data_IF_100968483700
#
_entry.id   IF_100968483700
#
_cell.length_a   1.000
_cell.length_b   1.000
_cell.length_c   1.000
_cell.angle_alpha   90.00
_cell.angle_beta   90.00
_cell.angle_gamma   90.00
#
_symmetry.space_group_name_H-M   'P 1'
#
loop_
_entity.id
_entity.type
_entity.pdbx_description
1 polymer ?
#
# COMPACT_ATOMS: atom_id res chain seq x y z
N UNK A 1 5.96 1.75 -64.11
CA UNK A 1 6.10 1.05 -63.37
C UNK A 1 5.09 1.21 -62.23
N UNK A 2 4.21 0.03 -62.04
CA UNK A 2 2.53 0.52 -61.25
C UNK A 2 3.37 0.25 -59.58
N UNK A 3 3.73 0.33 -58.45
CA UNK A 3 3.55 0.54 -57.24
C UNK A 3 2.20 -0.16 -56.63
N UNK A 4 2.03 -0.92 -56.41
CA UNK A 4 1.23 -1.58 -55.38
C UNK A 4 1.05 -0.91 -54.14
N UNK A 5 -0.37 -0.45 -53.75
CA UNK A 5 -0.73 0.16 -52.88
C UNK A 5 -0.88 -0.52 -51.39
N UNK A 6 -0.46 -1.96 -51.78
CA UNK A 6 -0.34 -3.17 -51.05
C UNK A 6 0.15 -2.70 -49.79
N UNK A 7 1.91 -2.18 -49.54
CA UNK A 7 2.77 -1.84 -48.95
C UNK A 7 2.25 -0.86 -47.94
N UNK A 8 1.82 0.22 -48.43
CA UNK A 8 1.61 0.99 -46.84
C UNK A 8 0.81 1.04 -46.26
N UNK A 9 -0.51 -0.04 -46.22
CA UNK A 9 -1.51 -0.71 -45.28
C UNK A 9 -0.69 -2.05 -44.89
N UNK A 10 -0.12 -2.72 -44.84
CA UNK A 10 0.52 -3.62 -44.09
C UNK A 10 1.22 -2.96 -43.12
N UNK A 11 2.20 -2.09 -43.62
CA UNK A 11 3.65 -1.21 -42.70
C UNK A 11 2.71 -0.17 -41.29
N UNK A 12 1.26 0.41 -41.71
CA UNK A 12 0.44 0.74 -40.95
C UNK A 12 0.00 -0.38 -40.01
N UNK A 13 -0.78 -1.07 -41.14
CA UNK A 13 -0.90 -2.42 -39.90
C UNK A 13 -0.01 -3.36 -38.73
N UNK A 14 1.22 -3.09 -39.21
CA UNK A 14 2.52 -3.48 -38.22
C UNK A 14 2.82 -2.19 -37.21
N UNK A 15 2.58 -1.43 -37.88
CA UNK A 15 2.94 0.22 -36.49
C UNK A 15 1.89 -0.06 -35.57
N UNK A 16 1.03 -0.79 -36.32
CA UNK A 16 -0.81 -0.92 -34.78
C UNK A 16 -0.32 -2.36 -33.35
N UNK A 17 0.36 -3.01 -34.09
CA UNK A 17 0.51 -3.96 -33.84
C UNK A 17 1.65 -4.64 -32.80
N UNK A 18 2.68 -3.30 -32.57
CA UNK A 18 3.16 -2.56 -31.38
C UNK A 18 2.83 -1.96 -30.17
N UNK A 19 1.64 -2.56 -30.27
CA UNK A 19 1.01 -2.44 -28.65
C UNK A 19 1.43 -1.99 -27.56
N UNK A 20 1.63 -0.94 -27.37
CA UNK A 20 2.17 -0.77 -26.00
C UNK A 20 1.49 -1.53 -24.87
N UNK A 21 3.24 -2.26 -24.42
CA UNK A 21 3.22 -3.34 -23.49
C UNK A 21 2.64 -3.09 -21.91
N UNK A 22 1.56 -3.64 -21.65
CA UNK A 22 1.24 -3.06 -20.25
C UNK A 22 2.29 -3.11 -19.01
N UNK A 23 3.41 -3.88 -18.81
CA UNK A 23 4.80 -3.43 -18.64
C UNK A 23 5.39 -2.14 -18.59
N UNK A 24 5.22 -2.53 -19.54
CA UNK A 24 5.83 -0.65 -19.66
C UNK A 24 5.46 0.80 -19.01
N UNK A 25 3.86 0.64 -19.59
CA UNK A 25 3.27 1.87 -18.78
C UNK A 25 3.75 1.74 -17.12
N UNK A 26 3.19 0.21 -16.40
CA UNK A 26 3.85 0.45 -15.16
C UNK A 26 5.08 0.54 -14.68
N UNK A 27 5.99 0.48 -15.64
CA UNK A 27 7.52 0.96 -15.19
C UNK A 27 7.26 1.87 -15.48
N UNK A 28 7.03 3.14 -16.61
CA UNK A 28 6.59 4.47 -16.76
C UNK A 28 5.69 5.27 -15.47
N UNK A 29 5.02 4.45 -14.94
CA UNK A 29 4.08 4.79 -13.77
C UNK A 29 4.86 5.42 -12.32
N UNK A 30 5.61 3.57 -11.85
CA UNK A 30 6.72 3.68 -10.95
C UNK A 30 7.89 4.82 -11.00
N UNK A 31 8.21 5.06 -12.18
CA UNK A 31 9.32 5.73 -11.99
C UNK A 31 9.03 7.01 -11.71
N UNK A 32 7.87 7.97 -12.64
CA UNK A 32 7.12 8.91 -12.59
C UNK A 32 7.10 9.39 -10.71
N UNK A 33 6.23 7.97 -10.26
CA UNK A 33 5.67 8.40 -8.86
C UNK A 33 7.00 8.35 -7.98
N UNK A 34 7.99 7.68 -8.41
CA UNK A 34 9.44 7.73 -7.44
C UNK A 34 10.20 8.84 -7.25
N UNK A 35 10.51 9.65 -8.68
CA UNK A 35 10.95 10.65 -8.54
C UNK A 35 9.96 11.67 -8.06
N UNK A 36 8.40 11.99 -7.87
CA UNK A 36 8.16 12.61 -7.22
C UNK A 36 8.23 12.60 -6.22
N UNK A 37 8.27 11.15 -5.23
CA UNK A 37 8.31 11.19 -3.73
C UNK A 37 9.58 11.37 -3.52
N UNK A 38 10.61 11.33 -4.04
CA UNK A 38 11.90 11.71 -4.27
C UNK A 38 12.05 12.94 -3.82
N UNK A 39 11.54 13.81 -4.46
CA UNK A 39 11.56 14.85 -4.42
C UNK A 39 11.23 16.09 -3.09
N UNK A 40 9.95 15.38 -3.22
CA UNK A 40 8.69 15.52 -2.24
C UNK A 40 9.86 15.93 -0.96
N UNK A 41 10.01 14.53 -0.45
CA UNK A 41 10.84 14.02 1.00
C UNK A 41 11.88 14.91 0.78
N UNK A 42 12.81 15.07 -0.14
CA UNK A 42 14.19 16.12 -0.21
C UNK A 42 13.85 17.46 0.07
N UNK A 43 12.63 17.85 -0.18
CA UNK A 43 12.15 19.32 -0.47
C UNK A 43 11.70 19.51 1.34
N UNK A 44 11.18 18.43 2.24
CA UNK A 44 10.75 18.03 3.27
C UNK A 44 11.64 18.20 4.26
N UNK A 45 12.56 17.12 4.26
CA UNK A 45 13.25 16.64 5.02
C UNK A 45 15.13 16.63 4.73
N UNK A 46 14.73 17.81 3.44
CA UNK A 46 16.24 17.52 3.16
C UNK A 46 17.46 16.37 2.71
N UNK A 47 16.36 15.45 3.01
CA UNK A 47 17.04 13.76 2.84
C UNK A 47 15.88 13.40 1.66
N UNK A 48 16.33 11.96 0.92
CA UNK A 48 15.15 11.13 0.23
C UNK A 48 15.81 10.10 0.99
N UNK A 49 14.76 9.41 0.76
CA UNK A 49 14.81 7.25 1.41
C UNK A 49 15.01 6.58 -0.15
N UNK A 50 15.22 6.00 -0.30
CA UNK A 50 14.74 4.74 -1.65
C UNK A 50 13.39 4.22 -1.07
N UNK A 51 12.18 4.75 -1.96
CA UNK A 51 11.07 4.61 -1.81
C UNK A 51 11.10 3.43 -3.04
N UNK A 52 10.24 1.92 -2.41
CA UNK A 52 9.91 1.18 -3.24
C UNK A 52 8.70 0.54 -3.02
N UNK A 53 7.40 0.44 -4.19
CA UNK A 53 5.98 -0.46 -3.34
C UNK A 53 6.17 -1.75 -3.57
N UNK A 54 7.37 -2.21 -3.95
CA UNK A 54 7.43 -4.18 -4.55
C UNK A 54 7.95 -4.28 -2.58
N UNK A 55 7.36 -4.90 -2.15
CA UNK A 55 7.68 -6.21 -1.05
C UNK A 55 8.27 -6.89 -1.33
N UNK A 56 9.91 -7.34 -0.79
CA UNK A 56 10.63 -8.03 -1.62
C UNK A 56 10.49 -9.25 -2.13
N UNK A 57 9.04 -9.68 -1.65
CA UNK A 57 8.51 -10.92 -1.23
C UNK A 57 7.75 -10.71 -3.46
N UNK A 58 8.60 -11.30 -4.12
CA UNK A 58 7.57 -11.92 -5.38
C UNK A 58 6.24 -12.73 -5.08
N UNK A 59 5.24 -12.35 -5.43
CA UNK A 59 4.21 -13.47 -5.33
C UNK A 59 4.22 -14.78 -6.09
N UNK A 60 4.79 -15.10 -5.58
CA UNK A 60 4.87 -16.90 -5.82
C UNK A 60 3.56 -17.20 -5.67
N UNK A 61 3.37 -17.91 -7.21
CA UNK A 61 2.03 -18.73 -7.36
C UNK A 61 1.48 -19.41 -5.77
N UNK A 62 0.40 -18.85 -5.41
CA UNK A 62 0.29 -18.95 -4.22
C UNK A 62 -0.83 -20.09 -4.31
N UNK A 63 -0.61 -21.81 -4.73
CA UNK A 63 -1.47 -22.45 -5.02
C UNK A 63 -2.45 -22.68 -3.43
N UNK A 64 -3.76 -22.84 -2.92
CA UNK A 64 -4.60 -23.07 -2.28
C UNK A 64 -3.65 -24.50 -1.40
N UNK A 65 -3.35 -25.04 -2.12
CA UNK A 65 -2.01 -26.46 -1.44
C UNK A 65 -1.00 -26.09 -0.73
N UNK A 66 -0.14 -25.11 -1.44
CA UNK A 66 0.60 -25.02 -1.04
C UNK A 66 0.65 -23.43 0.60
N UNK A 67 -0.46 -22.89 0.43
CA UNK A 67 -1.08 -21.83 1.96
C UNK A 67 -0.96 -23.15 2.97
N UNK A 68 -2.16 -24.32 2.69
CA UNK A 68 -2.12 -25.92 3.48
C UNK A 68 -1.05 -26.08 4.45
N UNK A 69 -0.03 -26.41 3.48
CA UNK A 69 1.29 -26.91 3.24
C UNK A 69 2.08 -25.96 4.59
N UNK A 70 2.37 -24.52 3.99
CA UNK A 70 3.09 -24.07 5.02
C UNK A 70 2.48 -23.41 6.15
N UNK A 71 1.02 -23.60 6.59
CA UNK A 71 -0.19 -23.36 7.72
C UNK A 71 0.22 -24.98 8.63
N UNK A 72 0.87 -25.99 8.09
CA UNK A 72 1.36 -27.20 9.03
C UNK A 72 2.49 -27.28 8.99
N UNK A 73 3.82 -26.54 8.94
CA UNK A 73 5.27 -26.51 9.42
C UNK A 73 4.87 -25.21 10.82
N UNK A 74 5.26 -25.88 11.88
CA UNK A 74 5.53 -25.25 12.71
C UNK A 74 7.00 -24.59 12.74
N UNK A 75 6.85 -23.45 12.42
CA UNK A 75 8.24 -22.97 12.78
C UNK A 75 8.61 -22.02 13.58
N UNK A 76 9.91 -22.20 14.55
CA UNK A 76 9.92 -21.93 15.71
C UNK A 76 10.65 -20.42 15.31
N UNK A 77 10.66 -19.51 16.12
CA UNK A 77 11.47 -18.36 15.18
C UNK A 77 11.64 -17.46 16.80
N UNK A 78 13.04 -17.41 16.82
CA UNK A 78 13.64 -16.41 17.94
C UNK A 78 14.07 -14.80 17.41
N UNK A 79 13.10 -13.88 18.28
CA UNK A 79 13.52 -12.37 17.04
C UNK A 79 14.22 -11.44 18.44
N UNK A 80 15.05 -11.28 18.19
CA UNK A 80 15.61 -9.87 18.60
C UNK A 80 14.59 -8.60 18.61
N UNK A 81 14.70 -7.74 19.16
CA UNK A 81 13.92 -6.25 18.81
C UNK A 81 14.51 -5.85 17.80
N UNK A 82 15.36 -5.34 17.38
CA UNK A 82 15.88 -5.18 16.11
C UNK A 82 15.30 -6.22 14.78
N UNK A 83 15.32 -7.24 15.00
CA UNK A 83 15.64 -8.47 14.06
C UNK A 83 13.66 -7.95 14.10
N UNK A 84 12.95 -8.11 15.30
CA UNK A 84 11.17 -7.94 14.93
C UNK A 84 10.61 -6.52 14.44
N UNK A 85 11.80 -5.54 14.19
CA UNK A 85 11.85 -4.11 13.72
C UNK A 85 11.45 -4.42 12.22
N UNK A 86 12.81 -4.98 12.03
CA UNK A 86 13.09 -5.08 10.61
C UNK A 86 11.82 -5.76 9.72
N UNK A 87 11.73 -7.28 10.62
CA UNK A 87 10.86 -8.20 10.33
C UNK A 87 9.67 -7.62 9.98
N UNK A 88 8.84 -6.91 10.87
CA UNK A 88 7.59 -6.05 10.82
C UNK A 88 7.88 -5.09 9.59
N UNK A 89 8.74 -4.26 9.26
CA UNK A 89 8.71 -3.45 8.18
C UNK A 89 8.79 -4.39 6.87
N UNK A 90 9.75 -5.61 6.50
CA UNK A 90 9.26 -5.85 5.87
C UNK A 90 7.88 -6.89 5.18
N UNK A 91 7.30 -7.07 6.15
CA UNK A 91 6.20 -8.34 5.94
C UNK A 91 5.00 -7.40 6.79
N UNK A 92 4.51 -6.98 7.74
CA UNK A 92 3.73 -6.23 8.04
C UNK A 92 2.89 -5.85 6.66
N UNK A 93 1.45 -6.28 7.43
CA UNK A 93 0.16 -6.08 5.99
C UNK A 93 0.07 -4.23 6.45
N UNK A 94 -0.01 -3.95 7.16
CA UNK A 94 -0.57 -2.65 7.51
C UNK A 94 0.62 -1.16 6.84
N UNK A 95 2.01 -1.61 7.62
CA UNK A 95 3.39 -1.10 6.49
C UNK A 95 3.50 -0.83 5.44
N UNK A 96 2.41 -2.18 4.88
CA UNK A 96 2.66 -2.89 3.42
C UNK A 96 1.29 -1.35 2.87
N UNK A 97 0.30 -1.44 3.24
CA UNK A 97 -1.11 -0.47 3.05
C UNK A 97 -0.64 0.59 3.30
N UNK A 98 -0.12 1.20 3.88
CA UNK A 98 0.52 2.59 3.96
C UNK A 98 1.51 3.21 3.25
N UNK A 99 2.84 2.19 2.48
CA UNK A 99 2.99 2.32 1.41
C UNK A 99 2.27 2.40 0.18
N UNK A 100 1.10 1.81 0.23
CA UNK A 100 0.58 1.79 -0.56
C UNK A 100 -0.56 3.17 -1.23
N UNK A 101 -0.79 3.13 -0.07
CA UNK A 101 -1.53 4.95 0.41
C UNK A 101 -1.02 6.04 -0.63
N UNK A 102 0.54 6.37 0.24
CA UNK A 102 1.32 7.11 -0.66
C UNK A 102 1.49 6.97 -1.82
N UNK A 103 1.75 5.71 -2.10
CA UNK A 103 2.05 5.41 -3.66
C UNK A 103 1.12 5.84 -4.61
N UNK A 104 -0.31 5.22 -4.26
CA UNK A 104 -1.53 6.10 -4.65
C UNK A 104 -1.70 7.47 -4.72
N UNK A 105 -1.63 7.93 -3.92
CA UNK A 105 -1.20 9.62 -3.88
C UNK A 105 -0.67 10.13 -4.72
N UNK A 106 0.37 9.70 -5.19
CA UNK A 106 1.28 10.27 -5.89
C UNK A 106 1.15 9.68 -7.67
N UNK A 107 0.69 8.73 -7.59
CA UNK A 107 -0.03 8.24 -8.43
C UNK A 107 -1.01 9.47 -9.21
N UNK A 108 -2.10 9.38 -8.46
CA UNK A 108 -2.90 10.53 -8.48
C UNK A 108 -2.71 11.36 -9.07
N UNK A 109 -1.38 11.97 -8.60
CA UNK A 109 -0.51 13.65 -9.00
C UNK A 109 -0.48 13.52 -10.11
N UNK A 110 0.43 12.34 -11.01
CA UNK A 110 0.77 11.92 -11.87
C UNK A 110 -0.51 11.47 -12.90
N UNK A 111 -1.42 11.36 -12.94
CA UNK A 111 -2.78 11.34 -13.87
C UNK A 111 -3.59 13.08 -13.71
N UNK A 112 -3.24 13.91 -12.35
CA UNK A 112 -3.62 14.88 -13.17
C UNK A 112 -2.48 15.83 -13.82
N UNK A 113 -1.25 15.53 -14.09
CA UNK A 113 -0.11 15.83 -14.84
C UNK A 113 -0.54 15.53 -16.38
N UNK A 114 -0.75 14.11 -16.34
CA UNK A 114 -1.19 13.61 -17.78
C UNK A 114 -2.19 14.46 -18.39
N UNK A 115 -3.02 15.25 -17.38
CA UNK A 115 -4.48 15.69 -18.35
C UNK A 115 -4.11 17.29 -18.71
N UNK A 116 -2.64 17.83 -18.58
CA UNK A 116 -2.24 18.71 -19.25
C UNK A 116 -0.79 18.45 -20.44
N UNK A 117 -0.78 17.38 -20.44
CA UNK A 117 0.05 16.23 -21.43
C UNK A 117 -0.57 16.22 -23.01
N UNK A 118 0.31 16.84 -24.49
CA UNK A 118 -0.66 15.93 -25.46
C UNK A 118 -1.40 14.58 -24.70
N UNK A 119 -2.59 14.58 -25.29
CA UNK A 119 -3.13 12.93 -25.93
C UNK A 119 -3.48 12.96 -27.07
N UNK A 120 -2.84 11.73 -27.38
CA UNK A 120 -2.92 11.32 -29.35
C UNK A 120 -4.35 10.67 -29.05
N UNK A 121 -4.91 10.75 -30.30
CA UNK A 121 -5.99 9.74 -30.54
C UNK A 121 -6.26 9.54 -31.89
N UNK A 122 -6.67 8.28 -31.87
CA UNK A 122 -6.89 7.76 -33.59
C UNK A 122 -8.10 6.40 -33.46
N UNK A 123 -9.08 6.85 -34.56
CA UNK A 123 -9.81 5.97 -35.22
C UNK A 123 -10.16 5.54 -36.62
N UNK A 124 -10.52 4.59 -36.63
CA UNK A 124 -10.78 3.87 -37.72
C UNK A 124 -12.56 3.38 -37.66
N UNK A 125 -13.43 3.87 -38.93
CA UNK A 125 -14.78 3.29 -38.80
C UNK A 125 -14.77 2.79 -40.07
N UNK A 126 -15.26 1.74 -40.70
CA UNK A 126 -15.94 1.09 -42.41
C UNK A 126 -16.98 0.86 -41.95
N UNK A 127 -17.75 1.41 -42.61
CA UNK A 127 -19.37 0.77 -42.77
C UNK A 127 -19.71 0.31 -44.24
N UNK A 128 -20.76 -0.66 -44.47
CA UNK A 128 -20.68 -1.21 -45.83
C UNK A 128 -22.33 -1.26 -45.70
N UNK A 129 -22.97 -0.69 -46.15
CA UNK A 129 -24.19 -0.65 -46.45
C UNK A 129 -25.15 -1.10 -47.95
N UNK A 130 -26.32 -1.56 -47.78
CA UNK A 130 -27.06 -2.05 -48.96
C UNK A 130 -28.43 -0.83 -48.48
N UNK A 131 -28.97 -0.60 -49.85
CA UNK A 131 -30.10 -0.26 -49.88
C UNK A 131 -30.78 -0.68 -50.34
N UNK A 132 -32.45 -0.77 -49.87
CA UNK A 132 -33.40 -1.28 -50.45
C UNK A 132 -33.93 -1.40 -52.33
N UNK A 133 -33.28 -0.40 -53.07
CA UNK A 133 -32.81 -0.21 -54.30
C UNK A 133 -32.26 -1.24 -55.16
N UNK A 134 -31.20 -1.49 -53.74
CA UNK A 134 -30.43 -2.52 -54.68
C UNK A 134 -28.74 -1.88 -54.42
N UNK A 135 -28.78 -0.34 -54.55
CA UNK A 135 -27.19 0.23 -54.17
C UNK A 135 -26.68 -0.23 -52.91
N UNK A 136 -25.23 -0.41 -53.60
CA UNK A 136 -23.89 -1.07 -52.50
C UNK A 136 -23.03 0.39 -52.20
N UNK A 137 -23.03 0.60 -50.83
CA UNK A 137 -21.88 1.59 -50.58
C UNK A 137 -21.03 1.07 -49.59
N UNK A 138 -19.88 1.50 -49.77
CA UNK A 138 -18.55 1.44 -48.45
C UNK A 138 -18.23 3.09 -48.20
N UNK A 139 -18.01 2.85 -47.08
CA UNK A 139 -17.29 4.24 -46.64
C UNK A 139 -16.53 3.73 -45.75
N UNK A 140 -15.01 4.52 -45.56
CA UNK A 140 -14.02 4.46 -44.94
C UNK A 140 -13.58 5.92 -43.91
N UNK A 141 -14.06 6.07 -42.65
CA UNK A 141 -13.39 6.96 -42.00
C UNK A 141 -12.53 7.06 -41.09
N UNK A 142 -11.21 7.45 -41.20
CA UNK A 142 -10.39 7.59 -40.01
C UNK A 142 -9.75 9.19 -39.81
N UNK A 143 -9.69 9.13 -38.49
CA UNK A 143 -9.34 10.14 -38.05
C UNK A 143 -8.04 9.95 -36.78
N UNK A 144 -7.20 10.84 -36.55
CA UNK A 144 -6.05 10.94 -36.07
C UNK A 144 -5.61 12.63 -35.53
N UNK A 145 -5.31 12.61 -34.38
CA UNK A 145 -5.19 14.02 -33.61
C UNK A 145 -4.17 13.79 -32.44
N UNK A 146 -4.51 15.36 -31.79
CA UNK A 146 -3.97 15.35 -30.76
C UNK A 146 -4.34 16.84 -29.99
N UNK A 147 -5.22 16.46 -28.31
CA UNK A 147 -5.58 17.41 -27.83
C UNK A 147 -4.51 17.57 -26.31
N UNK A 148 -4.77 19.16 -26.50
CA UNK A 148 -4.13 18.94 -25.09
C UNK A 148 -4.69 19.98 -24.11
N UNK A 149 -5.01 19.98 -22.86
CA UNK A 149 -5.59 20.63 -21.92
C UNK A 149 -4.50 22.42 -21.54
N UNK A 150 -4.64 23.10 -21.43
CA UNK A 150 -3.54 24.45 -21.22
C UNK A 150 -3.88 24.48 -20.37
N UNK A 151 -2.75 25.32 -18.69
CA UNK A 151 -2.49 25.52 -17.82
C UNK A 151 -3.55 27.33 -17.58
N UNK A 152 -3.65 27.42 -18.60
CA UNK A 152 -4.93 29.01 -18.40
C UNK A 152 -6.07 28.44 -18.84
N UNK A 153 -6.80 27.40 -18.52
CA UNK A 153 -7.99 26.27 -18.82
C UNK A 153 -8.48 26.50 -20.10
N UNK A 154 -7.75 27.12 -21.42
CA UNK A 154 -7.73 26.57 -22.57
C UNK A 154 -7.63 25.00 -23.38
N UNK A 155 -7.89 24.64 -24.50
CA UNK A 155 -7.61 23.57 -25.04
C UNK A 155 -7.04 23.81 -26.38
N UNK A 156 -6.02 22.85 -26.62
CA UNK A 156 -5.92 23.25 -28.42
C UNK A 156 -6.08 21.90 -28.77
N UNK A 157 -6.51 21.66 -30.13
CA UNK A 157 -6.74 20.31 -30.27
C UNK A 157 -6.21 20.28 -31.96
N UNK A 158 -5.66 19.56 -32.48
CA UNK A 158 -5.04 19.03 -34.16
C UNK A 158 -5.76 17.87 -34.35
N UNK A 159 -6.58 17.57 -35.59
CA UNK A 159 -7.31 16.59 -36.11
C UNK A 159 -7.06 16.72 -37.51
N UNK A 160 -6.87 15.30 -38.04
CA UNK A 160 -6.45 15.26 -39.52
C UNK A 160 -7.63 14.12 -39.79
N UNK A 161 -8.74 14.36 -40.75
CA UNK A 161 -9.97 13.54 -40.45
C UNK A 161 -9.59 13.22 -41.86
N UNK A 162 -10.38 11.64 -42.55
CA UNK A 162 -9.76 11.54 -43.97
C UNK A 162 -11.20 10.56 -44.22
N UNK A 163 -12.03 11.10 -45.12
CA UNK A 163 -13.17 10.21 -45.36
C UNK A 163 -13.38 9.26 -46.82
N UNK A 164 -13.64 8.18 -47.33
CA UNK A 164 -13.58 7.28 -48.48
C UNK A 164 -15.01 7.03 -48.46
N UNK A 165 -15.53 7.34 -49.92
CA UNK A 165 -16.76 6.76 -49.73
C UNK A 165 -16.55 5.90 -51.21
N UNK A 166 -16.85 4.73 -51.49
CA UNK A 166 -16.98 3.84 -52.54
C UNK A 166 -18.11 3.23 -52.84
N UNK A 167 -18.76 3.29 -54.09
CA UNK A 167 -20.21 2.78 -54.95
C UNK A 167 -19.63 1.54 -55.06
N UNK A 168 -20.39 0.46 -55.18
CA UNK A 168 -20.16 -0.58 -55.50
C UNK A 168 -20.72 -1.12 -56.72
N UNK A 169 -22.28 -0.64 -56.71
CA UNK A 169 -23.05 -0.78 -57.60
C UNK A 169 -23.16 0.85 -58.69
N UNK A 170 -23.69 0.51 -60.21
CA UNK A 170 -24.51 1.66 -60.68
C UNK A 170 -22.78 1.93 -61.44
N UNK A 171 -22.89 2.91 -61.66
CA UNK A 171 -21.30 3.84 -62.04
C UNK A 171 -20.42 3.71 -60.81
N UNK A 172 -19.66 3.48 -61.21
CA UNK A 172 -18.07 3.09 -60.16
C UNK A 172 -17.46 5.04 -59.61
N UNK A 173 -18.41 5.30 -58.60
CA UNK A 173 -18.52 6.54 -58.06
C UNK A 173 -17.61 6.52 -56.80
N UNK A 174 -16.48 7.20 -57.24
CA UNK A 174 -15.57 7.45 -54.52
C UNK A 174 -15.49 8.76 -54.92
N UNK A 175 -15.88 9.07 -53.74
CA UNK A 175 -15.18 10.34 -53.15
C UNK A 175 -14.26 10.77 -52.21
N UNK A 176 -13.28 10.93 -52.05
CA UNK A 176 -12.22 11.17 -50.87
C UNK A 176 -12.36 12.61 -50.69
N UNK A 177 -12.18 12.92 -48.94
CA UNK A 177 -11.88 13.85 -48.68
C UNK A 177 -11.11 13.89 -47.23
N UNK A 178 -10.09 14.77 -47.15
CA UNK A 178 -9.11 14.84 -45.97
C UNK A 178 -9.22 16.38 -45.45
N UNK A 179 -9.29 16.66 -44.33
CA UNK A 179 -9.63 17.69 -43.73
C UNK A 179 -8.55 18.07 -42.45
N UNK A 180 -7.60 18.83 -42.50
CA UNK A 180 -6.95 19.23 -41.12
C UNK A 180 -7.81 20.54 -40.51
N UNK A 181 -8.27 20.02 -38.92
CA UNK A 181 -8.65 21.15 -38.41
C UNK A 181 -7.48 21.36 -36.74
N UNK A 182 -7.60 22.76 -37.26
CA UNK A 182 -6.88 22.93 -35.60
C UNK A 182 -7.83 23.88 -34.99
N UNK A 183 -8.49 23.78 -33.61
CA UNK A 183 -9.17 24.17 -32.66
C UNK A 183 -8.19 24.68 -31.43
N UNK A 184 -8.71 26.09 -31.37
CA UNK A 184 -8.17 26.43 -29.90
C UNK A 184 -9.66 26.97 -29.14
N UNK A 185 -9.69 26.86 -27.74
CA UNK A 185 -10.95 27.20 -27.17
C UNK A 185 -10.15 27.58 -26.32
N UNK A 186 -10.26 29.20 -25.82
CA UNK A 186 -9.78 29.57 -24.06
C UNK A 186 -11.53 30.25 -23.82
N UNK A 187 -11.41 30.14 -22.25
CA UNK A 187 -13.01 30.73 -21.74
C UNK A 187 -12.50 31.88 -21.43
N UNK A 188 -13.24 33.33 -21.24
CA UNK A 188 -12.88 34.22 -20.70
C UNK A 188 -13.20 34.70 -19.64
N UNK A 189 -14.61 33.66 -18.95
CA UNK A 189 -15.30 34.26 -17.57
C UNK A 189 -14.59 33.30 -16.98
N UNK A 190 -15.70 32.01 -16.75
CA UNK A 190 -15.75 31.17 -15.73
C UNK A 190 -14.73 29.57 -16.11
N UNK A 191 -14.07 29.32 -15.56
CA UNK A 191 -13.00 28.62 -15.86
C UNK A 191 -11.72 28.96 -16.49
N UNK A 192 -11.67 30.54 -16.62
CA UNK A 192 -10.20 30.91 -17.25
C UNK A 192 -9.56 31.35 -16.19
N UNK A 193 -8.17 31.35 -16.59
CA UNK A 193 -6.92 31.65 -15.35
C UNK A 193 -6.32 30.47 -15.23
N UNK A 194 -5.17 30.35 -14.57
CA UNK A 194 -4.16 29.09 -14.39
C UNK A 194 -4.33 29.13 -12.91
N UNK A 195 -5.00 29.58 -11.78
CA UNK A 195 -5.15 29.31 -10.64
C UNK A 195 -6.78 28.59 -10.06
N UNK A 196 -7.57 28.90 -11.58
CA UNK A 196 -8.75 28.14 -11.71
C UNK A 196 -8.38 26.30 -12.32
N UNK A 197 -8.09 27.11 -13.62
CA UNK A 197 -7.51 25.67 -14.20
C UNK A 197 -6.93 24.39 -13.66
N UNK A 198 -5.74 25.20 -13.16
CA UNK A 198 -4.72 23.96 -12.38
C UNK A 198 -5.03 24.09 -10.77
N UNK A 199 -5.96 24.14 -10.28
CA UNK A 199 -6.81 23.88 -9.01
C UNK A 199 -6.37 22.53 -8.52
N UNK A 200 -6.96 21.73 -9.29
CA UNK A 200 -6.74 20.30 -9.25
C UNK A 200 -5.39 19.66 -9.11
N UNK A 201 -4.72 19.78 -9.95
CA UNK A 201 -3.14 19.91 -9.83
C UNK A 201 -2.66 20.29 -8.72
N UNK A 202 -3.34 21.56 -8.45
CA UNK A 202 -2.36 22.32 -6.85
C UNK A 202 -2.88 21.57 -6.28
N UNK A 203 -4.16 20.86 -5.82
CA UNK A 203 -4.29 20.09 -5.01
C UNK A 203 -4.07 18.72 -4.60
N UNK A 204 -3.88 18.37 -5.82
CA UNK A 204 -2.97 17.09 -5.56
C UNK A 204 -1.68 16.79 -5.56
N UNK A 205 -0.86 18.29 -5.53
CA UNK A 205 0.33 18.08 -5.31
C UNK A 205 0.84 18.73 -3.84
N UNK A 206 -0.65 19.41 -2.78
CA UNK A 206 -1.06 19.02 -1.89
C UNK A 206 -0.90 17.74 -0.56
N UNK A 207 -1.61 17.31 -1.54
CA UNK A 207 -2.18 16.02 -1.15
C UNK A 207 -0.57 14.91 -0.65
N UNK A 208 0.12 15.23 -1.65
CA UNK A 208 1.16 14.20 -1.78
C UNK A 208 1.91 14.64 -0.85
N UNK A 209 2.10 15.75 -0.36
CA UNK A 209 2.79 16.47 0.73
C UNK A 209 2.34 16.22 2.09
N UNK A 210 1.04 16.08 2.24
CA UNK A 210 0.37 15.40 2.91
C UNK A 210 0.43 14.08 3.33
N UNK A 211 0.44 12.98 2.28
CA UNK A 211 0.36 12.21 2.43
C UNK A 211 2.49 11.58 2.82
N UNK A 212 3.04 12.44 2.59
CA UNK A 212 4.77 12.35 2.55
C UNK A 212 4.76 12.14 4.53
N UNK A 213 4.19 13.74 4.62
CA UNK A 213 4.23 13.30 6.68
C UNK A 213 3.31 12.41 7.14
N UNK A 214 2.34 12.34 6.65
CA UNK A 214 1.66 11.25 7.27
C UNK A 214 2.01 9.89 7.31
N UNK A 215 2.88 9.47 6.31
CA UNK A 215 3.82 8.23 6.11
C UNK A 215 4.47 8.16 7.50
N UNK A 216 5.82 9.23 7.11
CA UNK A 216 6.80 9.52 8.29
C UNK A 216 6.15 9.74 9.71
N UNK A 217 4.63 9.85 10.02
CA UNK A 217 4.65 10.08 11.25
C UNK A 217 3.98 8.46 11.39
N UNK A 218 3.31 7.79 10.96
CA UNK A 218 3.17 6.51 10.92
C UNK A 218 4.55 5.70 10.69
N UNK A 219 5.30 5.97 10.12
CA UNK A 219 6.97 5.30 10.33
C UNK A 219 7.18 5.15 12.05
N UNK A 220 6.99 6.29 12.39
CA UNK A 220 7.73 6.85 13.95
C UNK A 220 6.82 5.97 14.95
N UNK A 221 5.28 6.10 14.66
CA UNK A 221 4.40 5.24 15.85
C UNK A 221 4.62 4.07 15.07
N UNK A 222 4.69 3.52 14.46
CA UNK A 222 4.72 2.29 14.16
C UNK A 222 5.78 1.49 14.96
N UNK A 223 6.82 2.09 14.71
CA UNK A 223 8.10 1.38 15.39
C UNK A 223 7.97 1.80 16.62
N UNK A 224 7.32 2.54 17.33
CA UNK A 224 6.97 2.86 19.16
C UNK A 224 6.54 1.77 19.17
N UNK A 225 5.21 1.12 18.93
CA UNK A 225 4.14 0.48 18.77
C UNK A 225 4.73 -1.29 18.74
N UNK A 226 5.94 -1.27 18.04
CA UNK A 226 6.54 -2.50 17.99
C UNK A 226 7.50 -2.98 18.89
N UNK A 227 8.40 -1.67 19.29
CA UNK A 227 9.25 -2.02 21.08
C UNK A 227 8.20 -1.96 22.08
N UNK A 228 7.08 -1.59 21.89
CA UNK A 228 6.36 -1.37 23.49
C UNK A 228 5.16 -2.83 23.63
N UNK A 229 4.91 -2.76 22.63
CA UNK A 229 4.46 -4.87 22.51
C UNK A 229 5.22 -5.60 22.77
N UNK A 230 6.60 -5.71 22.28
CA UNK A 230 7.83 -6.74 22.31
C UNK A 230 8.25 -6.07 23.68
N UNK A 231 8.29 -5.48 24.54
CA UNK A 231 8.86 -5.33 25.83
C UNK A 231 7.31 -5.79 26.86
N UNK A 232 5.79 -5.33 26.48
CA UNK A 232 5.09 -5.72 26.87
C UNK A 232 4.95 -7.03 27.30
N UNK A 233 5.31 -8.24 26.06
CA UNK A 233 5.51 -9.02 25.85
C UNK A 233 6.62 -9.80 27.10
N UNK A 234 7.64 -9.39 27.33
CA UNK A 234 8.45 -10.15 27.81
C UNK A 234 7.79 -9.49 29.22
N UNK A 235 7.42 -8.29 29.98
CA UNK A 235 6.84 -8.45 30.72
C UNK A 235 5.96 -9.23 31.14
N UNK A 236 4.82 -9.34 30.92
CA UNK A 236 3.94 -10.58 30.70
C UNK A 236 4.42 -11.71 30.76
N UNK A 237 5.56 -12.42 29.89
CA UNK A 237 6.12 -13.43 31.03
C UNK A 237 6.71 -13.71 31.87
N UNK A 238 7.56 -12.51 32.43
CA UNK A 238 7.96 -12.16 33.86
C UNK A 238 6.63 -12.69 34.54
N UNK A 239 5.47 -11.40 34.74
CA UNK A 239 4.25 -12.11 35.56
C UNK A 239 3.55 -13.58 35.97
N UNK A 240 3.70 -14.37 34.76
CA UNK A 240 3.31 -15.44 34.75
C UNK A 240 4.44 -16.12 35.35
N UNK A 241 5.98 -16.02 35.52
CA UNK A 241 6.47 -16.70 36.56
C UNK A 241 6.68 -16.31 38.19
N UNK A 242 5.93 -15.41 37.66
CA UNK A 242 5.48 -14.67 38.98
C UNK A 242 4.26 -15.57 39.67
N UNK A 243 3.36 -15.19 38.85
CA UNK A 243 1.42 -15.74 39.65
C UNK A 243 2.24 -17.34 39.43
N UNK A 244 3.22 -18.27 38.90
CA UNK A 244 3.15 -19.47 38.83
C UNK A 244 3.76 -19.80 39.95
N UNK A 245 5.14 -18.80 41.27
CA UNK A 245 5.70 -19.02 42.40
C UNK A 245 4.59 -18.28 43.21
N UNK A 246 3.69 -17.72 43.19
CA UNK A 246 2.71 -17.38 44.23
C UNK A 246 1.91 -18.70 44.23
N UNK A 247 1.09 -19.43 42.96
CA UNK A 247 0.17 -20.45 43.28
C UNK A 247 0.78 -21.47 44.03
N UNK A 248 2.39 -22.10 43.55
CA UNK A 248 2.81 -22.80 44.37
C UNK A 248 3.34 -22.77 45.88
N UNK A 249 3.35 -21.35 46.36
CA UNK A 249 3.33 -21.13 47.97
C UNK A 249 2.30 -21.09 47.92
N UNK A 250 0.67 -20.91 47.09
CA UNK A 250 -0.27 -21.24 47.93
C UNK A 250 -1.00 -22.81 48.39
N UNK A 251 0.02 -23.03 47.25
CA UNK A 251 -0.25 -25.00 47.25
C UNK A 251 0.30 -25.40 48.48
N UNK A 252 1.93 -25.11 48.63
CA UNK A 252 2.28 -25.52 49.86
C UNK A 252 1.88 -24.98 51.08
N UNK A 253 1.29 -23.61 51.13
CA UNK A 253 0.47 -23.72 52.23
C UNK A 253 -0.94 -24.38 52.53
N UNK A 254 -1.49 -24.19 51.57
CA UNK A 254 -2.98 -25.39 51.79
C UNK A 254 -2.31 -26.60 52.02
N UNK A 255 -1.23 -27.37 52.05
CA UNK A 255 -0.67 -29.14 51.75
C UNK A 255 -0.04 -28.57 53.19
N UNK A 256 0.46 -28.23 53.56
CA UNK A 256 1.06 -27.80 54.97
C UNK A 256 -0.20 -27.67 56.18
N UNK A 257 -1.17 -26.76 55.78
CA UNK A 257 -2.12 -26.79 56.85
C UNK A 257 -3.59 -28.21 57.22
N UNK A 258 -3.14 -28.96 55.68
CA UNK A 258 -4.21 -29.90 55.46
C UNK A 258 -3.28 -31.63 56.20
N UNK A 259 -1.72 -31.10 56.23
CA UNK A 259 -1.07 -32.38 57.66
C UNK A 259 -1.21 -31.77 58.72
N UNK A 260 -1.90 -31.09 59.17
CA UNK A 260 -1.92 -30.60 60.75
C UNK A 260 -3.24 -30.69 60.91
N UNK A 261 -4.27 -31.26 59.63
CA UNK A 261 -6.23 -31.34 60.74
C UNK A 261 -6.50 -31.21 62.08
N UNK A 262 -5.51 -32.12 62.10
CA UNK A 262 -6.07 -32.04 63.80
C UNK A 262 -5.68 -31.01 64.71
N UNK A 263 -4.95 -30.13 64.07
CA UNK A 263 -4.70 -28.88 64.79
C UNK A 263 -4.86 -27.45 64.52
N UNK A 264 -5.35 -27.39 63.28
CA UNK A 264 -6.34 -26.00 62.77
C UNK A 264 -7.53 -26.05 62.64
N UNK A 265 -7.92 -24.91 62.34
CA UNK A 265 -9.56 -24.95 62.11
C UNK A 265 -9.98 -25.25 60.69
N UNK A 266 -11.42 -25.93 60.80
CA UNK A 266 -11.67 -26.13 59.40
C UNK A 266 -11.83 -24.76 58.34
N UNK A 267 -11.87 -23.71 59.12
CA UNK A 267 -12.09 -22.24 58.06
C UNK A 267 -10.65 -21.80 57.60
N UNK A 268 -9.54 -21.99 58.60
CA UNK A 268 -8.34 -21.90 57.82
C UNK A 268 -8.12 -22.65 56.72
N UNK A 269 -8.34 -24.05 56.64
CA UNK A 269 -8.48 -25.12 55.63
C UNK A 269 -9.25 -24.39 54.39
N UNK A 270 -10.29 -23.60 54.76
CA UNK A 270 -11.30 -23.36 53.64
C UNK A 270 -10.11 -22.36 52.96
N UNK A 271 -9.80 -21.07 53.65
CA UNK A 271 -9.44 -20.22 53.21
C UNK A 271 -8.18 -20.34 52.23
N UNK A 272 -7.57 -20.99 52.78
CA UNK A 272 -6.37 -22.01 52.06
C UNK A 272 -6.42 -22.16 50.83
N UNK A 273 -7.47 -23.29 50.63
CA UNK A 273 -7.89 -23.90 49.39
C UNK A 273 -8.67 -22.61 48.34
N UNK A 274 -9.52 -21.83 49.03
CA UNK A 274 -9.43 -21.05 48.07
C UNK A 274 -8.94 -19.85 48.01
N UNK A 275 -7.76 -19.44 48.74
CA UNK A 275 -6.35 -18.62 47.87
C UNK A 275 -5.84 -19.48 46.96
N UNK A 276 -5.59 -21.18 47.40
CA UNK A 276 -5.30 -21.10 46.05
C UNK A 276 -5.82 -21.38 44.88
N UNK A 277 -7.43 -21.76 44.87
CA UNK A 277 -8.01 -21.92 43.84
C UNK A 277 -7.80 -20.05 42.96
N UNK A 278 -7.80 -18.84 43.82
CA UNK A 278 -7.94 -17.31 43.36
C UNK A 278 -6.57 -17.62 42.65
N UNK A 279 -4.99 -17.96 42.87
CA UNK A 279 -3.52 -18.04 43.18
C UNK A 279 -3.90 -18.53 41.22
N UNK A 280 -4.42 -19.81 41.42
CA UNK A 280 -4.68 -20.76 39.98
C UNK A 280 -5.05 -19.57 39.08
N UNK A 281 -6.03 -19.10 39.04
CA UNK A 281 -6.91 -18.64 38.51
C UNK A 281 -5.89 -17.51 37.91
N UNK A 282 -5.37 -16.35 38.87
CA UNK A 282 -4.62 -15.55 38.05
C UNK A 282 -3.54 -16.25 37.38
N UNK A 283 -2.71 -17.33 37.81
CA UNK A 283 -1.68 -17.98 36.64
C UNK A 283 -2.31 -18.59 35.23
N UNK A 284 -3.33 -19.15 35.23
CA UNK A 284 -4.02 -19.36 34.19
C UNK A 284 -4.40 -18.18 33.26
N UNK A 285 -4.71 -17.40 33.88
CA UNK A 285 -5.46 -16.08 32.93
C UNK A 285 -3.99 -15.06 32.47
N UNK A 286 -2.85 -14.99 32.93
CA UNK A 286 -1.94 -14.67 32.80
C UNK A 286 -0.93 -15.32 31.25
N UNK A 287 -1.27 -16.44 31.70
CA UNK A 287 -1.13 -17.48 30.55
C UNK A 287 -1.87 -17.41 29.23
N UNK A 288 -2.96 -16.60 29.68
CA UNK A 288 -4.21 -16.75 28.71
C UNK A 288 -4.05 -15.13 28.01
N UNK A 289 -3.51 -14.24 28.97
CA UNK A 289 -3.09 -13.04 28.27
C UNK A 289 -1.97 -12.58 27.54
N UNK A 290 -0.94 -13.27 28.21
CA UNK A 290 0.03 -13.81 27.26
C UNK A 290 -0.01 -14.08 25.66
N UNK A 291 -0.72 -15.16 25.77
CA UNK A 291 -0.71 -15.93 24.47
C UNK A 291 -1.80 -15.46 23.51
N UNK A 292 -2.58 -14.35 23.90
CA UNK A 292 -3.68 -13.42 23.30
C UNK A 292 -2.78 -12.33 22.72
N UNK A 293 -1.77 -11.83 23.18
CA UNK A 293 -0.69 -10.38 23.24
C UNK A 293 0.30 -10.98 22.32
N UNK A 294 0.76 -12.32 22.01
CA UNK A 294 2.07 -12.86 21.31
C UNK A 294 1.10 -13.48 19.85
N UNK A 295 0.13 -13.70 19.89
CA UNK A 295 -0.70 -13.86 18.96
C UNK A 295 -1.26 -12.75 18.16
N UNK A 296 -1.33 -11.13 18.97
CA UNK A 296 -1.41 -10.03 18.14
C UNK A 296 -0.32 -9.34 17.54
N UNK A 297 0.85 -9.93 18.22
CA UNK A 297 1.89 -9.62 17.80
C UNK A 297 2.80 -10.00 16.99
N UNK A 298 2.13 -11.17 16.47
CA UNK A 298 2.24 -12.23 15.14
C UNK A 298 1.89 -11.42 14.30
N UNK A 299 0.65 -10.99 14.20
CA UNK A 299 -0.42 -10.03 13.31
C UNK A 299 0.24 -8.89 12.80
N UNK A 300 0.76 -8.33 14.02
CA UNK A 300 1.70 -6.41 13.66
C UNK A 300 2.61 -7.12 12.90
N UNK A 301 3.52 -8.13 13.19
CA UNK A 301 4.76 -8.30 12.29
C UNK A 301 4.27 -9.24 11.41
N UNK A 302 3.11 -9.65 10.63
CA UNK A 302 2.88 -10.32 9.75
C UNK A 302 3.48 -11.73 9.53
N UNK A 303 3.70 -12.64 10.69
CA UNK A 303 3.55 -14.14 11.03
C UNK A 303 2.48 -14.59 10.55
N UNK A 304 2.89 -15.72 10.41
CA UNK A 304 1.62 -16.68 10.41
C UNK A 304 1.68 -17.51 12.02
N UNK A 305 0.20 -17.58 12.38
CA UNK A 305 -0.34 -17.58 13.54
C UNK A 305 0.19 -19.06 14.15
N UNK A 306 0.80 -20.29 13.06
CA UNK A 306 1.26 -21.23 13.50
C UNK A 306 2.65 -21.09 13.96
N UNK A 307 3.30 -20.26 13.29
CA UNK A 307 4.97 -19.45 13.82
C UNK A 307 4.88 -19.81 15.51
N UNK A 308 6.03 -20.59 15.84
CA UNK A 308 6.16 -20.73 17.42
C UNK A 308 7.28 -19.21 17.63
N UNK A 309 6.56 -18.48 18.08
CA UNK A 309 7.78 -16.89 18.42
C UNK A 309 8.18 -17.02 19.64
N UNK A 310 9.52 -17.00 19.98
CA UNK A 310 10.38 -16.57 21.21
C UNK A 310 10.76 -15.39 21.03
N UNK A 311 10.51 -14.69 22.13
CA UNK A 311 11.61 -13.07 22.06
C UNK A 311 13.12 -13.52 23.22
N UNK A 312 13.80 -12.63 22.84
CA UNK A 312 15.19 -12.80 23.29
C UNK A 312 15.02 -11.75 24.84
N UNK A 313 15.45 -12.33 25.98
CA UNK A 313 15.15 -11.68 27.05
C UNK A 313 16.55 -10.54 27.48
N UNK A 314 17.32 -10.57 26.79
CA UNK A 314 18.90 -9.70 26.81
C UNK A 314 18.64 -8.20 27.05
N UNK A 315 17.48 -8.04 26.27
CA UNK A 315 17.41 -6.61 26.12
C UNK A 315 16.54 -5.62 27.49
N UNK A 316 15.75 -6.44 28.21
CA UNK A 316 15.00 -6.15 29.64
C UNK A 316 16.83 -6.23 30.06
N UNK A 317 17.33 -6.88 30.18
CA UNK A 317 18.75 -6.66 31.09
C UNK A 317 19.52 -6.00 30.68
N UNK A 318 19.51 -5.49 29.33
CA UNK A 318 20.58 -4.31 28.93
C UNK A 318 19.72 -2.99 29.55
N UNK A 319 18.29 -3.03 29.57
CA UNK A 319 17.14 -1.49 29.77
C UNK A 319 17.76 -1.52 31.16
N UNK A 320 17.79 -2.36 32.07
CA UNK A 320 17.39 -2.97 33.79
C UNK A 320 18.99 -2.36 34.09
N UNK A 321 20.12 -2.61 33.21
CA UNK A 321 21.75 -2.29 33.62
C UNK A 321 21.96 -0.51 33.22
N UNK A 322 20.94 0.04 31.87
CA UNK A 322 21.38 0.98 31.96
C UNK A 322 20.75 2.60 32.89
N UNK A 323 19.67 2.14 33.23
CA UNK A 323 18.85 2.93 33.95
C UNK A 323 18.18 3.68 33.44
N UNK A 324 16.79 4.00 34.29
CA UNK A 324 16.12 5.19 33.55
C UNK A 324 17.08 6.17 33.70
N UNK A 325 17.46 7.01 32.65
CA UNK A 325 18.37 8.35 32.55
C UNK A 325 16.50 9.27 32.87
N UNK A 326 17.01 10.26 33.90
CA UNK A 326 15.50 11.18 34.12
C UNK A 326 15.99 12.13 33.13
N UNK A 327 14.96 12.72 32.05
CA UNK A 327 15.23 13.61 30.71
C UNK A 327 14.45 14.76 31.47
N UNK A 328 15.56 15.79 32.06
CA UNK A 328 15.05 17.04 32.73
C UNK A 328 14.80 18.08 31.40
N UNK A 329 13.73 17.42 30.39
CA UNK A 329 13.25 18.23 29.54
C UNK A 329 12.21 19.54 30.49
N UNK A 330 13.17 20.68 30.23
CA UNK A 330 12.42 22.31 30.38
C UNK A 330 11.29 22.21 29.38
N UNK A 331 10.40 22.89 29.90
CA UNK A 331 8.84 22.51 28.86
C UNK A 331 8.99 22.90 27.39
N UNK A 332 9.51 23.84 27.54
CA UNK A 332 10.00 24.94 26.50
C UNK A 332 11.00 24.05 25.36
N UNK A 333 11.58 23.18 25.81
CA UNK A 333 12.74 22.41 24.73
C UNK A 333 11.48 21.12 24.22
N UNK A 334 10.30 20.26 25.66
CA UNK A 334 9.39 19.45 25.24
C UNK A 334 8.42 20.05 23.67
N UNK A 335 8.00 21.12 23.56
CA UNK A 335 7.68 21.52 22.84
C UNK A 335 8.25 21.88 21.50
N UNK A 336 9.72 21.68 21.07
CA UNK A 336 10.55 21.64 20.24
C UNK A 336 10.23 20.53 19.55
N UNK A 337 10.49 19.49 20.28
CA UNK A 337 10.62 17.64 19.93
C UNK A 337 9.35 17.18 19.57
N UNK A 338 8.08 17.62 20.03
CA UNK A 338 6.86 17.28 19.57
C UNK A 338 6.29 17.51 18.10
#
# INVERSE_FOLDING_TARGET
>A
MSVRPLSLGALLAFLLLTGCSQSNYKKQADKDVYAILKKVEADIFGKSSEFSISSGKKAKDVTSVKVLNARSQRCKVTLSLDEALTYAIANSREYQSEKEKLYLTALTLTGERHNFRPNFFGGTRTDYSRLSDGERTGTASSDVGANQALLAGGSLGINIANDLLRYFTGDPRRSAASVLSLNITQPLLRGAGQKIAAERLTQANRNVVYAVRDYTHFQNTFSVEIVNDYFDLLQQKNVIFNEYNNYESRRANREYLTAREDRESPEAQGDAEQDELQAKNRYISSITSYRNSLDRFKITLGLPQTTELQLEDKEIDLIRKAGAKSLHLVSQEAFLVA
#
